data_IF_562412854913
#
_entry.id   IF_562412854913
#
_cell.length_a   1.000
_cell.length_b   1.000
_cell.length_c   1.000
_cell.angle_alpha   90.00
_cell.angle_beta   90.00
_cell.angle_gamma   90.00
#
_symmetry.space_group_name_H-M   'P 1'
#
loop_
_entity.id
_entity.type
_entity.pdbx_description
1 polymer ?
#
# COMPACT_ATOMS: atom_id res chain seq x y z
N UNK A 1 -2.32 18.63 -62.80
CA UNK A 1 -0.87 17.82 -63.21
C UNK A 1 -0.80 17.96 -64.50
N UNK A 2 -1.53 17.62 -65.43
CA UNK A 2 -1.44 17.41 -66.51
C UNK A 2 -0.58 19.28 -67.30
N UNK A 3 -1.24 20.45 -66.50
CA UNK A 3 -0.37 21.66 -66.89
C UNK A 3 0.60 22.09 -66.17
N UNK A 4 1.09 21.28 -65.29
CA UNK A 4 2.38 21.51 -64.83
C UNK A 4 3.73 20.83 -65.25
N UNK A 5 2.98 19.40 -65.95
CA UNK A 5 4.39 18.84 -66.99
C UNK A 5 3.94 19.84 -68.47
N UNK A 6 2.95 20.08 -68.98
CA UNK A 6 3.38 20.63 -70.01
C UNK A 6 3.98 21.87 -69.66
N UNK A 7 3.74 22.88 -68.98
CA UNK A 7 4.95 23.89 -68.68
C UNK A 7 6.47 23.88 -68.09
N UNK A 8 6.51 22.33 -67.68
CA UNK A 8 7.89 21.57 -68.14
C UNK A 8 8.20 21.49 -68.87
N UNK A 9 7.51 20.80 -69.51
CA UNK A 9 8.18 20.43 -71.32
C UNK A 9 8.15 22.11 -72.12
N UNK A 10 7.48 23.08 -72.00
CA UNK A 10 7.76 24.30 -72.48
C UNK A 10 8.98 24.41 -71.96
N UNK A 11 9.16 24.64 -70.77
CA UNK A 11 10.88 25.25 -70.30
C UNK A 11 11.90 24.85 -70.85
N UNK A 12 11.60 23.58 -70.87
CA UNK A 12 12.99 22.14 -71.15
C UNK A 12 13.16 22.82 -72.21
N UNK A 13 12.15 22.81 -73.64
CA UNK A 13 12.36 23.22 -74.84
C UNK A 13 12.82 24.74 -74.89
N UNK A 14 12.52 25.74 -74.38
CA UNK A 14 13.19 27.19 -74.64
C UNK A 14 14.72 26.96 -73.77
N UNK A 15 14.71 26.47 -72.43
CA UNK A 15 15.97 26.37 -72.37
C UNK A 15 17.18 25.99 -72.59
N UNK A 16 16.69 24.35 -73.33
CA UNK A 16 17.48 23.27 -73.61
C UNK A 16 17.72 23.31 -75.58
N UNK A 17 16.65 23.91 -75.84
CA UNK A 17 16.72 23.74 -77.37
C UNK A 17 16.23 22.15 -77.82
N UNK A 18 15.63 21.29 -76.39
CA UNK A 18 14.89 19.88 -76.74
C UNK A 18 13.40 20.14 -76.88
N UNK A 19 13.01 19.05 -78.14
CA UNK A 19 11.19 19.46 -78.10
C UNK A 19 11.26 17.77 -77.63
N UNK A 20 10.37 17.11 -76.31
CA UNK A 20 10.07 16.61 -75.82
C UNK A 20 8.78 16.01 -76.36
N UNK A 21 8.64 14.98 -77.24
CA UNK A 21 6.85 14.66 -77.35
C UNK A 21 6.14 13.83 -76.22
N UNK A 22 5.20 13.43 -76.57
CA UNK A 22 4.16 12.56 -74.68
C UNK A 22 4.90 11.75 -74.99
N UNK A 23 5.21 10.82 -76.20
CA UNK A 23 6.02 9.44 -76.38
C UNK A 23 7.40 9.50 -75.63
N UNK A 24 7.88 10.36 -75.82
CA UNK A 24 9.54 10.63 -74.96
C UNK A 24 9.15 9.67 -73.86
N UNK A 25 10.56 9.02 -74.00
CA UNK A 25 10.93 7.96 -73.04
C UNK A 25 11.09 8.26 -71.40
N UNK A 26 11.33 9.29 -71.58
CA UNK A 26 11.92 9.84 -70.12
C UNK A 26 10.46 10.58 -69.72
N UNK A 27 9.67 11.38 -70.10
CA UNK A 27 8.14 11.09 -69.88
C UNK A 27 7.74 10.02 -69.15
N UNK A 28 7.54 8.80 -69.90
CA UNK A 28 6.82 7.95 -69.70
C UNK A 28 7.77 7.20 -68.31
N UNK A 29 9.41 6.95 -68.25
CA UNK A 29 9.89 7.25 -66.63
C UNK A 29 9.16 7.95 -65.82
N UNK A 30 8.93 9.25 -65.98
CA UNK A 30 8.89 10.66 -65.01
C UNK A 30 7.26 10.30 -64.90
N UNK A 31 6.36 9.39 -65.49
CA UNK A 31 4.42 8.99 -64.98
C UNK A 31 5.13 7.66 -64.20
N UNK A 32 5.91 6.83 -64.35
CA UNK A 32 6.10 5.55 -63.84
C UNK A 32 6.83 6.04 -62.45
N UNK A 33 7.55 6.73 -62.14
CA UNK A 33 8.16 7.57 -60.80
C UNK A 33 7.27 8.38 -60.20
N UNK A 34 6.46 9.13 -60.70
CA UNK A 34 5.35 9.77 -60.15
C UNK A 34 3.99 8.83 -59.05
N UNK A 35 4.06 7.86 -59.61
CA UNK A 35 2.87 6.65 -59.61
C UNK A 35 3.68 5.86 -58.60
N UNK A 36 4.82 5.63 -58.85
CA UNK A 36 5.96 4.55 -57.87
C UNK A 36 5.76 5.59 -56.59
N UNK A 37 5.75 6.92 -56.50
CA UNK A 37 6.38 7.57 -55.06
C UNK A 37 5.18 7.98 -54.46
N UNK A 38 3.43 7.65 -55.19
CA UNK A 38 2.46 7.58 -54.61
C UNK A 38 1.81 6.43 -54.07
N UNK A 39 2.19 5.02 -54.67
CA UNK A 39 2.34 4.17 -54.50
C UNK A 39 3.02 3.95 -52.92
N UNK A 40 4.16 4.30 -53.03
CA UNK A 40 5.09 4.40 -51.56
C UNK A 40 4.49 4.79 -50.52
N UNK A 41 3.88 6.57 -50.84
CA UNK A 41 3.11 7.13 -50.12
C UNK A 41 2.21 6.39 -49.36
N UNK A 42 1.21 5.73 -50.13
CA UNK A 42 0.27 4.96 -50.01
C UNK A 42 0.27 3.81 -48.79
N UNK A 43 1.43 3.01 -49.53
CA UNK A 43 1.51 1.93 -48.46
C UNK A 43 2.46 2.54 -47.08
N UNK A 44 3.07 3.66 -47.20
CA UNK A 44 3.91 3.90 -45.67
C UNK A 44 2.49 4.26 -44.77
N UNK A 45 1.84 4.78 -45.61
CA UNK A 45 0.60 5.85 -44.22
C UNK A 45 -0.30 4.48 -43.94
N UNK A 46 -0.10 3.53 -44.82
CA UNK A 46 -1.35 1.90 -44.26
C UNK A 46 -0.08 1.14 -43.29
N UNK A 47 1.28 1.63 -43.75
CA UNK A 47 2.44 1.01 -42.79
C UNK A 47 1.93 1.56 -41.10
N UNK A 48 2.57 2.98 -41.11
CA UNK A 48 2.02 3.90 -40.11
C UNK A 48 0.77 3.92 -39.26
N UNK A 49 -0.26 3.46 -40.15
CA UNK A 49 -1.72 3.57 -39.24
C UNK A 49 -1.94 2.23 -38.64
N UNK A 50 -1.41 0.89 -39.21
CA UNK A 50 -0.83 -0.14 -38.47
C UNK A 50 -0.51 -0.29 -37.38
N UNK A 51 1.27 0.27 -37.09
CA UNK A 51 1.92 0.73 -36.58
C UNK A 51 1.03 1.51 -35.23
N UNK A 52 0.31 2.62 -35.46
CA UNK A 52 -0.41 2.95 -34.57
C UNK A 52 -1.42 2.38 -33.71
N UNK A 53 -1.92 1.61 -34.61
CA UNK A 53 -3.42 0.45 -33.55
C UNK A 53 -2.30 -0.38 -33.20
N UNK A 54 -1.10 -0.95 -33.67
CA UNK A 54 -0.69 -2.12 -33.05
C UNK A 54 0.31 -1.38 -31.00
N UNK A 55 -0.06 -0.17 -30.93
CA UNK A 55 0.68 0.69 -30.09
C UNK A 55 -0.38 1.26 -29.30
N UNK A 56 -1.21 1.37 -29.81
CA UNK A 56 -2.73 1.56 -28.94
C UNK A 56 -3.09 0.25 -28.32
N UNK A 57 -3.31 -0.75 -28.90
CA UNK A 57 -3.31 -2.41 -28.43
C UNK A 57 -2.15 -2.71 -27.34
N UNK A 58 -1.34 -2.31 -27.52
CA UNK A 58 0.22 -2.84 -26.75
C UNK A 58 -0.11 -1.75 -25.88
N UNK A 59 -0.61 -0.98 -25.75
CA UNK A 59 -0.79 0.19 -24.40
C UNK A 59 -1.53 -0.61 -23.52
N UNK A 60 -2.71 -0.92 -24.05
CA UNK A 60 -4.20 -0.51 -23.21
C UNK A 60 -3.59 -2.27 -22.81
N UNK A 61 -3.23 -3.06 -22.99
CA UNK A 61 -2.61 -4.54 -22.79
C UNK A 61 -1.42 -4.27 -21.51
N UNK A 62 0.03 -3.66 -21.75
CA UNK A 62 0.22 -3.10 -20.53
C UNK A 62 -0.51 -1.80 -19.50
N UNK A 63 -1.34 -1.03 -19.65
CA UNK A 63 -2.16 -0.65 -18.38
C UNK A 63 -3.07 -1.82 -17.97
N UNK A 64 -3.61 -2.85 -18.60
CA UNK A 64 -4.52 -3.66 -17.81
C UNK A 64 -3.42 -4.91 -16.91
N UNK A 65 -2.18 -5.41 -17.20
CA UNK A 65 -1.31 -5.82 -16.78
C UNK A 65 -1.28 -5.36 -15.55
N UNK A 66 -0.37 -3.84 -15.73
CA UNK A 66 0.04 -3.05 -14.64
C UNK A 66 -0.55 -3.00 -13.32
N UNK A 67 -1.89 -2.53 -13.96
CA UNK A 67 -3.28 -2.82 -13.39
C UNK A 67 -3.37 -3.90 -12.31
N UNK A 68 -3.23 -5.57 -13.20
CA UNK A 68 -3.41 -6.51 -12.32
C UNK A 68 -2.01 -7.14 -11.55
N UNK A 69 -1.03 -6.12 -11.31
CA UNK A 69 0.11 -6.47 -11.10
C UNK A 69 0.25 -5.82 -9.70
N UNK A 70 -0.32 -4.29 -9.73
CA UNK A 70 -0.65 -3.25 -8.90
C UNK A 70 -1.54 -4.16 -7.81
N UNK A 71 -2.92 -4.56 -8.20
CA UNK A 71 -3.71 -4.96 -7.61
C UNK A 71 -3.41 -6.37 -6.81
N UNK A 72 -2.81 -7.48 -7.81
CA UNK A 72 -1.68 -8.25 -6.87
C UNK A 72 -0.99 -8.03 -5.55
N UNK A 73 0.04 -6.96 -6.03
CA UNK A 73 0.82 -6.88 -5.05
C UNK A 73 0.56 -5.98 -3.91
N UNK A 74 -0.75 -5.18 -4.24
CA UNK A 74 -1.33 -4.63 -3.14
C UNK A 74 -1.82 -5.17 -2.13
N UNK A 75 -2.61 -6.47 -2.45
CA UNK A 75 -3.47 -7.19 -1.74
C UNK A 75 -2.53 -8.47 -1.20
N UNK A 76 -1.61 -8.65 -1.20
CA UNK A 76 -0.59 -9.53 -0.84
C UNK A 76 0.14 -8.62 0.17
N UNK A 77 0.07 -7.31 0.03
CA UNK A 77 0.97 -6.61 1.34
C UNK A 77 -0.44 -6.16 1.88
N UNK A 78 -1.58 -5.87 1.70
CA UNK A 78 -2.54 -5.65 2.77
C UNK A 78 -2.54 -6.95 3.33
N UNK A 79 -2.88 -8.09 3.13
CA UNK A 79 -2.90 -9.58 3.36
C UNK A 79 -1.73 -9.86 4.87
N UNK A 80 -0.53 -9.40 4.19
CA UNK A 80 0.64 -9.48 5.33
C UNK A 80 0.54 -8.53 6.49
N UNK A 81 -0.36 -7.00 6.29
CA UNK A 81 -0.09 -6.31 6.93
C UNK A 81 -1.43 -6.41 8.28
N UNK A 82 -2.70 -7.24 7.50
CA UNK A 82 -3.68 -7.66 8.35
C UNK A 82 -3.32 -8.76 9.27
N UNK A 83 -2.28 -9.94 8.90
CA UNK A 83 -1.53 -11.28 9.81
C UNK A 83 -0.37 -9.93 10.78
N UNK A 84 0.21 -8.89 10.47
CA UNK A 84 0.69 -8.52 11.36
C UNK A 84 -0.15 -7.75 11.81
N UNK A 85 -0.92 -6.87 12.15
CA UNK A 85 -1.86 -5.97 13.03
C UNK A 85 -2.61 -7.61 14.02
N UNK A 86 -3.04 -8.37 13.47
CA UNK A 86 -3.50 -9.81 13.97
C UNK A 86 -2.49 -10.00 15.16
N UNK A 87 -1.60 -10.45 14.35
CA UNK A 87 -0.35 -10.95 15.65
C UNK A 87 -0.24 -9.89 16.75
N UNK A 88 0.16 -8.92 16.55
CA UNK A 88 0.75 -7.93 18.17
C UNK A 88 -0.43 -7.54 18.23
N UNK A 89 -2.05 -7.24 17.70
CA UNK A 89 -2.92 -7.10 18.81
C UNK A 89 -2.89 -8.58 20.05
N UNK A 90 -3.07 -9.66 19.78
CA UNK A 90 -3.11 -11.02 20.31
C UNK A 90 -1.59 -10.84 21.22
N UNK A 91 -0.65 -10.58 20.88
CA UNK A 91 0.29 -10.03 21.56
C UNK A 91 0.25 -9.33 22.72
N UNK A 92 -0.34 -7.80 22.24
CA UNK A 92 -0.51 -6.59 23.13
C UNK A 92 -1.41 -6.72 24.24
N UNK A 93 -2.91 -7.39 23.63
CA UNK A 93 -3.89 -7.86 24.79
C UNK A 93 -3.50 -9.23 25.41
N UNK A 94 -2.43 -10.28 25.28
CA UNK A 94 -1.73 -11.02 26.15
C UNK A 94 -1.03 -10.64 27.09
N UNK A 95 -0.24 -9.35 27.08
CA UNK A 95 0.70 -8.73 27.72
C UNK A 95 -0.32 -7.99 28.69
N UNK A 96 -1.31 -7.16 28.54
CA UNK A 96 -2.13 -6.26 28.96
C UNK A 96 -3.05 -7.14 30.34
N UNK A 97 -3.43 -9.29 29.33
CA UNK A 97 -4.07 -9.37 30.64
C UNK A 97 -3.19 -10.13 31.35
N UNK A 98 -2.22 -10.36 31.37
CA UNK A 98 -1.29 -10.42 31.87
C UNK A 98 -0.81 -9.30 33.26
N UNK A 99 -0.28 -8.31 32.77
CA UNK A 99 -0.11 -7.29 33.57
C UNK A 99 -1.56 -6.95 34.80
N UNK A 100 -3.06 -6.75 33.87
CA UNK A 100 -4.14 -6.62 34.82
C UNK A 100 -4.14 -7.76 35.75
N UNK A 101 -4.28 -9.74 35.14
CA UNK A 101 -3.54 -10.25 36.67
C UNK A 101 -2.71 -10.11 37.29
N UNK A 102 -1.35 -9.56 37.25
CA UNK A 102 -0.33 -9.58 38.18
C UNK A 102 -0.70 -8.73 39.22
N UNK A 103 -1.49 -7.02 38.72
CA UNK A 103 -1.80 -5.98 39.42
C UNK A 103 -2.99 -6.73 40.50
N UNK A 104 -4.29 -7.69 39.73
CA UNK A 104 -4.93 -7.90 41.06
C UNK A 104 -4.44 -9.10 42.06
N UNK A 105 -3.53 -9.72 41.32
CA UNK A 105 -2.82 -10.92 42.58
C UNK A 105 -1.86 -10.29 43.58
N UNK A 106 -1.58 -8.96 42.57
CA UNK A 106 -0.72 -8.20 43.68
C UNK A 106 -1.20 -7.44 45.02
N UNK A 107 -2.59 -7.34 44.47
CA UNK A 107 -3.28 -6.07 45.31
C UNK A 107 -3.81 -7.37 46.14
N UNK A 108 -4.27 -8.58 46.10
CA UNK A 108 -4.96 -9.59 46.73
C UNK A 108 -4.43 -10.03 47.88
N UNK A 109 -2.92 -9.93 47.43
CA UNK A 109 -1.64 -10.47 48.19
C UNK A 109 -1.39 -9.65 49.47
N UNK A 110 -1.66 -7.85 49.24
CA UNK A 110 -1.80 -7.33 50.25
C UNK A 110 -3.23 -7.05 50.84
N UNK A 111 -4.08 -7.24 50.24
CA UNK A 111 -5.20 -6.61 50.87
C UNK A 111 -5.23 -8.52 52.53
N UNK A 112 -4.69 -9.47 52.27
CA UNK A 112 -4.41 -10.78 52.61
C UNK A 112 -3.56 -10.23 54.30
N UNK A 113 -2.22 -9.62 53.70
CA UNK A 113 -1.36 -9.22 54.26
C UNK A 113 -1.95 -8.42 55.11
N UNK A 114 -2.30 -7.24 54.80
CA UNK A 114 -3.46 -6.39 55.88
C UNK A 114 -4.03 -6.83 56.96
N UNK A 115 -5.26 -8.16 56.62
CA UNK A 115 -6.38 -8.47 57.41
C UNK A 115 -5.31 -9.64 58.10
N UNK A 116 -4.19 -10.18 57.73
CA UNK A 116 -3.95 -11.14 58.88
C UNK A 116 -2.81 -10.15 59.76
N UNK A 117 -2.39 -8.99 59.39
CA UNK A 117 -1.88 -8.13 60.45
C UNK A 117 -3.10 -7.34 61.40
N UNK A 118 -3.92 -6.90 60.76
CA UNK A 118 -5.19 -6.75 61.28
C UNK A 118 -6.11 -8.00 62.60
N UNK A 119 -5.70 -9.21 62.34
CA UNK A 119 -6.19 -10.47 62.94
C UNK A 119 -5.14 -10.17 64.26
N UNK A 120 -3.67 -10.09 63.50
CA UNK A 120 -3.27 -10.40 65.01
C UNK A 120 -2.54 -9.00 65.95
N UNK A 121 -2.58 -7.87 65.53
CA UNK A 121 -3.55 -6.79 66.22
C UNK A 121 -4.40 -7.25 66.95
N UNK A 122 -5.62 -7.68 66.58
CA UNK A 122 -6.76 -7.97 67.43
C UNK A 122 -6.41 -8.92 68.44
N UNK A 123 -6.07 -9.79 68.61
CA UNK A 123 -5.63 -11.24 69.53
C UNK A 123 -4.71 -10.06 70.24
N UNK A 124 -3.36 -9.57 70.24
CA UNK A 124 -2.77 -8.97 70.65
C UNK A 124 -3.64 -7.91 71.58
N UNK A 125 -4.15 -6.97 71.16
CA UNK A 125 -4.42 -6.45 71.97
C UNK A 125 -6.08 -6.91 73.05
N UNK A 126 -6.62 -8.07 72.17
CA UNK A 126 -7.75 -9.11 73.58
C UNK A 126 -6.88 -9.75 74.60
N UNK A 127 -5.41 -10.19 74.34
CA UNK A 127 -4.92 -10.35 75.59
C UNK A 127 -4.33 -9.57 76.48
N UNK A 128 -4.33 -8.15 75.86
CA UNK A 128 -3.86 -7.20 76.95
C UNK A 128 -4.80 -6.53 77.75
N UNK A 129 -5.74 -6.67 76.88
CA UNK A 129 -7.41 -6.18 77.48
C UNK A 129 -7.62 -7.11 79.12
N UNK A 130 -7.77 -8.54 78.75
CA UNK A 130 -7.71 -9.65 79.97
C UNK A 130 -6.53 -9.78 80.68
N UNK A 131 -5.23 -8.73 80.30
CA UNK A 131 -4.10 -8.67 81.61
C UNK A 131 -4.64 -7.44 81.94
N UNK A 132 -4.92 -6.19 81.96
CA UNK A 132 -5.33 -5.37 82.52
C UNK A 132 -6.69 -5.69 82.94
N UNK A 133 -7.91 -6.29 82.97
CA UNK A 133 -8.92 -6.55 83.80
C UNK A 133 -8.35 -7.70 84.92
N UNK A 134 -7.24 -8.06 84.91
CA UNK A 134 -6.79 -9.64 85.90
C UNK A 134 -6.06 -8.30 87.19
N UNK A 135 -5.48 -7.42 86.15
CA UNK A 135 -4.65 -6.43 87.13
C UNK A 135 -5.41 -5.29 88.20
N UNK A 136 -6.45 -5.08 87.37
CA UNK A 136 -7.77 -4.14 88.08
C UNK A 136 -8.19 -4.97 89.29
N UNK A 137 -8.65 -6.60 88.79
CA UNK A 137 -9.34 -7.73 89.91
C UNK A 137 -8.44 -7.65 91.33
N UNK A 138 -7.25 -7.58 90.80
CA UNK A 138 -5.64 -8.08 91.96
C UNK A 138 -6.01 -6.81 92.82
N UNK A 139 -5.80 -5.36 91.83
CA UNK A 139 -5.63 -4.54 92.70
C UNK A 139 -6.84 -3.81 93.81
N UNK A 140 -7.94 -4.05 93.21
CA UNK A 140 -9.57 -4.13 93.83
C UNK A 140 -9.53 -5.16 95.24
N UNK A 141 -8.95 -6.37 95.06
CA UNK A 141 -9.01 -7.20 96.08
C UNK A 141 -7.71 -6.91 96.88
N UNK A 142 -6.74 -6.18 96.82
CA UNK A 142 -5.74 -5.67 97.90
C UNK A 142 -6.32 -4.54 98.34
N UNK A 143 -6.99 -3.74 97.68
CA UNK A 143 -7.60 -2.96 98.70
C UNK A 143 -9.01 -3.03 99.58
N UNK A 144 -9.74 -3.94 99.31
CA UNK A 144 -10.75 -4.71 100.02
C UNK A 144 -10.49 -5.76 101.04
N UNK A 145 -8.77 -6.14 101.12
CA UNK A 145 -8.70 -6.83 102.33
C UNK A 145 -8.24 -6.44 103.37
N UNK A 146 -7.74 -4.85 103.09
CA UNK A 146 -6.71 -3.97 103.85
C UNK A 146 -7.61 -3.01 104.39
#
# INVERSE_FOLDING_TARGET
MSEAIDETIKEIAVRHGVILSKDDPVLILQTMNERLLEETRKSQQEMLARFKEEMENISSQWKDDAREKAEKVLNAALASSKEAMARLLQESTRESVHAVKKMISDSLAEARYLTQQARKFSQFTLISSIAILIGIVLTCLVHFLK
#
